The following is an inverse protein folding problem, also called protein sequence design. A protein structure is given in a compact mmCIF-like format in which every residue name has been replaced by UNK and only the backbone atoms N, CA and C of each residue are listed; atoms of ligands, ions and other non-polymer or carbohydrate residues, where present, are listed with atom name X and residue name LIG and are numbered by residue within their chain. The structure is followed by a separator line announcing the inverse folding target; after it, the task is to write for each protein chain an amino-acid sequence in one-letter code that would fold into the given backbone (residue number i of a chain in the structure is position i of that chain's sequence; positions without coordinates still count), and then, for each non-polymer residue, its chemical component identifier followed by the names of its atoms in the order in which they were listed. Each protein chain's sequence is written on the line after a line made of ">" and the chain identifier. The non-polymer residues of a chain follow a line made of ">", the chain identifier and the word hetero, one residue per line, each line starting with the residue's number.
data_IF_132855413811
#
_entry.id   IF_132855413811
#
_cell.length_a   1.000
_cell.length_b   1.000
_cell.length_c   1.000
_cell.angle_alpha   90.00
_cell.angle_beta   90.00
_cell.angle_gamma   90.00
#
_symmetry.space_group_name_H-M   'P 1'
#
loop_
_entity.id
_entity.type
_entity.pdbx_description
1 polymer ?
#
# COMPACT_ATOMS: atom_id res chain seq x y z
N UNK A 1 6.46 -4.21 34.34
CA UNK A 1 7.92 -4.10 34.21
C UNK A 1 8.05 -2.76 33.69
N UNK A 2 8.76 -1.76 33.75
CA UNK A 2 9.20 -0.14 33.05
C UNK A 2 9.80 -0.50 32.45
N UNK A 3 9.40 0.09 31.20
CA UNK A 3 10.41 0.10 30.05
C UNK A 3 11.67 0.89 30.10
N UNK A 4 12.61 0.41 29.42
CA UNK A 4 13.92 1.29 29.09
C UNK A 4 14.44 2.40 28.81
N UNK A 5 14.56 3.65 28.89
CA UNK A 5 14.37 4.93 28.27
C UNK A 5 15.37 4.32 26.21
N UNK A 6 16.53 3.57 26.52
CA UNK A 6 16.76 2.95 24.97
C UNK A 6 15.56 2.66 24.07
N UNK A 7 14.40 1.40 25.01
CA UNK A 7 13.32 1.10 23.94
C UNK A 7 12.33 1.89 24.14
N UNK A 8 12.31 3.05 24.82
CA UNK A 8 11.57 4.09 24.64
C UNK A 8 11.58 5.66 23.22
N UNK A 9 12.73 5.70 23.37
CA UNK A 9 13.40 6.18 22.27
C UNK A 9 13.04 5.50 20.67
N UNK A 10 13.62 4.32 20.99
CA UNK A 10 13.36 3.12 19.76
C UNK A 10 11.80 3.32 19.20
N UNK A 11 10.97 3.12 20.45
CA UNK A 11 9.77 3.01 19.62
C UNK A 11 9.01 4.17 19.59
N UNK A 12 9.50 5.36 20.19
CA UNK A 12 9.08 6.49 19.95
C UNK A 12 9.44 7.20 18.37
N UNK A 13 10.30 6.85 17.79
CA UNK A 13 11.62 6.85 16.26
C UNK A 13 10.38 5.76 15.32
N UNK A 14 10.03 4.65 15.69
CA UNK A 14 9.37 3.59 15.22
C UNK A 14 8.06 4.13 14.62
N UNK A 15 7.19 4.70 15.77
CA UNK A 15 6.48 5.40 15.47
C UNK A 15 5.78 6.60 15.02
N UNK A 16 6.66 7.20 14.63
CA UNK A 16 7.21 8.47 13.40
C UNK A 16 7.45 7.78 12.12
N UNK A 17 8.07 7.01 12.17
CA UNK A 17 8.12 6.22 10.71
C UNK A 17 6.85 5.41 10.15
N UNK A 18 6.36 5.11 11.31
CA UNK A 18 4.52 4.16 11.21
C UNK A 18 3.74 5.15 10.50
N UNK A 19 3.54 6.01 11.31
CA UNK A 19 2.70 7.79 10.71
C UNK A 19 3.23 7.93 8.82
N UNK A 20 4.40 8.42 8.96
CA UNK A 20 4.19 8.31 7.68
C UNK A 20 3.79 7.40 6.48
N UNK A 21 4.35 6.44 6.66
CA UNK A 21 3.36 4.99 6.06
C UNK A 21 2.07 5.09 6.22
N UNK A 22 1.15 5.34 7.38
CA UNK A 22 0.09 5.49 6.61
C UNK A 22 -0.63 6.57 5.93
N UNK A 23 0.11 7.58 6.15
CA UNK A 23 -0.39 8.91 5.64
C UNK A 23 0.22 9.00 3.90
N UNK A 24 0.99 8.24 3.72
CA UNK A 24 1.42 7.67 2.29
C UNK A 24 0.39 6.96 1.59
N UNK A 25 -0.10 6.05 2.56
CA UNK A 25 -1.34 5.11 1.96
C UNK A 25 -0.73 4.03 1.50
N UNK A 26 0.73 3.10 2.35
CA UNK A 26 1.35 2.48 1.61
C UNK A 26 0.59 1.21 2.84
N UNK A 27 -0.31 1.44 3.45
CA UNK A 27 -0.54 0.26 4.30
C UNK A 27 -2.32 -0.63 3.89
N UNK A 28 -2.03 -1.80 3.45
CA UNK A 28 -3.49 -2.33 2.79
C UNK A 28 -4.04 -3.68 3.73
N UNK A 29 -5.39 -3.45 3.79
CA UNK A 29 -5.61 -4.33 4.32
C UNK A 29 -5.73 -6.01 3.13
N UNK A 30 -5.08 -6.84 3.71
CA UNK A 30 -4.94 -8.15 2.94
C UNK A 30 -6.50 -9.07 2.22
N UNK A 31 -6.92 -8.86 1.38
CA UNK A 31 -8.18 -9.30 1.04
C UNK A 31 -7.77 -11.25 0.51
N UNK A 32 -8.80 -11.48 1.25
CA UNK A 32 -8.49 -13.45 1.40
C UNK A 32 -7.95 -13.66 2.25
N UNK A 33 -6.60 -12.92 3.23
CA UNK A 33 -5.94 -13.47 4.25
C UNK A 33 -6.70 -13.93 5.11
N UNK A 34 -5.57 -14.21 6.30
CA UNK A 34 -6.40 -14.64 7.33
C UNK A 34 -6.72 -12.96 8.03
N UNK A 35 -7.09 -13.49 9.18
CA UNK A 35 -7.88 -12.08 10.17
C UNK A 35 -6.53 -11.38 10.51
N UNK A 36 -6.86 -10.19 10.40
CA UNK A 36 -5.48 -9.11 10.88
C UNK A 36 -4.39 -9.11 9.83
N UNK A 37 -4.84 -9.22 8.34
CA UNK A 37 -3.28 -9.35 7.47
C UNK A 37 -3.63 -8.42 6.80
N UNK A 38 -2.37 -7.90 7.06
CA UNK A 38 -2.65 -6.71 6.45
C UNK A 38 -0.92 -6.63 4.99
N UNK A 39 -0.93 -5.71 4.23
CA UNK A 39 0.20 -6.00 3.49
C UNK A 39 0.94 -4.23 3.41
N UNK A 40 2.22 -4.17 4.04
CA UNK A 40 2.99 -2.94 4.09
C UNK A 40 3.87 -2.33 3.05
N UNK A 41 4.01 -1.91 2.39
CA UNK A 41 4.78 -1.25 1.51
C UNK A 41 5.91 -0.11 1.99
N UNK A 42 6.92 -0.36 2.01
CA UNK A 42 8.21 0.63 2.25
C UNK A 42 8.67 1.36 0.98
N UNK A 43 9.03 2.55 1.40
CA UNK A 43 9.53 3.88 0.48
C UNK A 43 10.68 3.16 -0.88
N UNK A 44 10.83 1.90 -0.46
CA UNK A 44 11.58 1.21 -2.06
C UNK A 44 10.79 0.17 -2.38
N UNK A 45 9.42 0.15 -2.14
CA UNK A 45 8.76 -0.63 -2.70
C UNK A 45 8.77 -2.32 -2.30
N UNK A 46 9.01 -2.22 -1.72
CA UNK A 46 9.17 -3.82 -0.84
C UNK A 46 8.02 -3.70 0.02
N UNK A 47 7.12 -4.85 -0.23
CA UNK A 47 5.93 -5.21 0.11
C UNK A 47 6.42 -6.18 1.50
N UNK A 48 5.81 -6.26 2.63
CA UNK A 48 5.80 -7.10 3.76
C UNK A 48 4.55 -7.44 4.38
N UNK A 49 4.04 -8.38 4.50
CA UNK A 49 3.26 -9.11 5.17
C UNK A 49 3.58 -9.02 6.79
N UNK A 50 2.37 -8.40 7.57
CA UNK A 50 1.79 -7.56 8.76
C UNK A 50 0.92 -8.59 9.29
N UNK A 51 0.97 -9.47 10.63
CA UNK A 51 -0.66 -9.76 11.20
C UNK A 51 -0.79 -8.98 12.12
N UNK A 52 -1.65 -8.24 12.31
CA UNK A 52 -1.93 -7.42 13.70
C UNK A 52 -2.27 -8.12 15.05
N UNK A 53 -2.81 -9.15 14.87
CA UNK A 53 -3.32 -10.26 15.70
C UNK A 53 -2.16 -10.71 16.55
N UNK A 54 -1.49 -11.34 15.76
CA UNK A 54 -0.07 -12.22 16.38
C UNK A 54 1.10 -10.96 16.43
N UNK A 55 0.62 -9.63 15.96
CA UNK A 55 2.12 -8.73 15.81
C UNK A 55 3.24 -9.06 15.00
N UNK A 56 3.26 -10.24 14.36
CA UNK A 56 4.50 -10.79 13.71
C UNK A 56 4.42 -9.74 12.25
N UNK A 57 5.76 -9.24 12.05
CA UNK A 57 5.55 -8.67 10.50
C UNK A 57 6.85 -9.47 10.07
N UNK A 58 6.86 -9.47 8.55
CA UNK A 58 8.07 -10.22 7.89
C UNK A 58 9.08 -9.76 7.33
N UNK A 59 9.25 -7.99 7.98
CA UNK A 59 10.20 -7.63 7.44
C UNK A 59 12.05 -8.03 8.52
N UNK A 60 12.74 -7.72 7.73
CA UNK A 60 13.90 -7.78 8.64
C UNK A 60 13.68 -7.02 9.94
N UNK A 61 13.80 -5.87 9.70
CA UNK A 61 13.71 -5.61 11.06
C UNK A 61 13.12 -5.86 12.34
N UNK A 62 11.99 -6.68 12.26
CA UNK A 62 11.30 -7.27 12.94
C UNK A 62 12.20 -8.47 13.62
N UNK A 63 12.28 -9.45 12.57
CA UNK A 63 13.16 -10.55 12.62
C UNK A 63 14.43 -10.16 13.84
N UNK A 64 15.47 -9.09 13.27
CA UNK A 64 16.85 -8.99 13.71
C UNK A 64 16.88 -8.37 14.63
N UNK A 65 16.46 -6.57 14.85
CA UNK A 65 16.01 -5.92 15.62
C UNK A 65 15.33 -5.76 16.79
N UNK A 66 14.24 -5.95 16.16
CA UNK A 66 12.72 -5.43 17.17
C UNK A 66 12.47 -6.40 18.32
N UNK A 67 12.88 -7.83 17.64
CA UNK A 67 12.76 -9.05 18.55
C UNK A 67 13.72 -9.34 19.71
N UNK A 68 15.02 -8.81 19.83
CA UNK A 68 16.08 -8.67 20.60
C UNK A 68 15.42 -7.48 21.42
N UNK A 69 14.91 -6.21 21.38
CA UNK A 69 14.21 -5.33 22.27
C UNK A 69 13.19 -5.34 22.86
N UNK A 70 12.37 -6.57 22.38
CA UNK A 70 10.53 -6.59 22.54
C UNK A 70 10.05 -5.77 22.47
N UNK A 71 10.65 -4.53 21.14
CA UNK A 71 9.56 -3.75 20.80
C UNK A 71 8.92 -4.14 19.40
N UNK A 72 7.82 -3.65 18.77
CA UNK A 72 7.51 -3.40 17.40
C UNK A 72 8.35 -2.87 16.35
N UNK A 73 8.48 -3.64 14.74
CA UNK A 73 8.47 -2.61 13.96
C UNK A 73 8.05 -1.75 13.35
N UNK A 74 8.33 -0.38 12.51
CA UNK A 74 7.11 0.33 12.03
C UNK A 74 6.02 -0.29 11.13
N UNK A 75 6.19 -1.03 10.28
CA UNK A 75 5.09 -1.76 9.58
C UNK A 75 4.05 -2.47 10.28
N UNK A 76 4.60 -3.28 11.64
CA UNK A 76 3.19 -3.35 12.51
C UNK A 76 3.00 -2.67 13.15
N UNK A 77 3.62 -1.18 13.46
CA UNK A 77 2.90 -0.24 14.10
C UNK A 77 1.82 0.26 13.58
N UNK A 78 2.23 0.28 11.78
CA UNK A 78 1.11 1.61 10.83
C UNK A 78 0.31 0.30 10.74
N UNK A 79 0.62 -1.16 10.02
CA UNK A 79 -0.89 -1.77 10.01
C UNK A 79 -1.65 -1.78 11.15
N UNK A 80 -1.31 -1.64 12.69
CA UNK A 80 -2.34 -1.70 13.91
C UNK A 80 -3.09 -0.06 14.13
N UNK A 81 -2.25 0.94 13.65
CA UNK A 81 -2.63 2.31 13.48
C UNK A 81 -4.10 2.25 12.68
N UNK A 82 -4.25 1.55 11.66
CA UNK A 82 -4.89 1.55 10.34
C UNK A 82 -5.95 0.66 10.83
N UNK A 83 -5.94 -0.78 11.61
CA UNK A 83 -6.62 -1.26 11.82
C UNK A 83 -7.68 -1.05 13.20
N UNK A 84 -6.66 -0.41 13.95
CA UNK A 84 -7.59 0.48 15.05
C UNK A 84 -8.76 1.56 14.47
N UNK A 85 -8.41 2.21 13.20
CA UNK A 85 -8.87 3.22 12.69
C UNK A 85 -9.78 2.57 11.97
N UNK A 86 -9.86 1.58 11.61
CA UNK A 86 -10.53 1.00 10.92
C UNK A 86 -11.96 0.32 12.14
N UNK A 87 -11.53 -0.05 13.11
CA UNK A 87 -12.03 -0.77 13.97
C UNK A 87 -13.14 0.52 14.89
N UNK A 88 -12.24 1.75 15.07
CA UNK A 88 -12.99 2.86 15.28
C UNK A 88 -14.19 3.56 14.84
N UNK A 89 -13.75 3.11 13.30
CA UNK A 89 -14.19 3.96 12.13
C UNK A 89 -15.77 3.51 11.69
N UNK A 90 -15.98 2.03 11.74
CA UNK A 90 -16.98 1.20 11.27
C UNK A 90 -17.90 1.53 9.62
N UNK A 91 -16.49 2.15 8.70
CA UNK A 91 -17.00 3.29 7.42
C UNK A 91 -15.31 2.82 6.48
N UNK A 92 -15.93 2.84 5.49
CA UNK A 92 -15.39 1.90 4.67
C UNK A 92 -13.70 1.59 4.68
N UNK A 93 -12.82 1.05 4.23
CA UNK A 93 -11.07 1.23 4.40
C UNK A 93 -10.89 1.95 3.45
N UNK A 94 -9.46 2.71 3.40
CA UNK A 94 -9.25 3.70 1.73
C UNK A 94 -8.53 2.86 1.10
N UNK A 95 -10.13 2.79 0.24
CA UNK A 95 -9.63 2.29 -1.18
C UNK A 95 -8.40 2.77 -1.44
N UNK A 96 -7.57 1.87 -2.36
CA UNK A 96 -6.04 1.95 -3.09
C UNK A 96 -6.74 3.28 -3.98
N UNK A 97 -6.02 4.57 -3.84
CA UNK A 97 -6.68 5.45 -5.09
C UNK A 97 -6.71 4.80 -6.68
N UNK A 98 -8.02 5.18 -6.89
CA UNK A 98 -8.60 4.73 -8.12
C UNK A 98 -7.59 4.61 -9.19
N UNK A 99 -7.23 3.62 -9.96
CA UNK A 99 -6.02 3.39 -11.10
C UNK A 99 -6.55 4.62 -12.38
N UNK A 100 -5.46 5.35 -12.30
CA UNK A 100 -5.77 6.92 -13.27
C UNK A 100 -6.63 6.27 -14.42
N UNK A 101 -6.99 6.93 -14.99
CA UNK A 101 -7.95 6.61 -15.83
C UNK A 101 -7.36 6.35 -17.04
N UNK A 102 -6.69 5.09 -17.31
CA UNK A 102 -5.81 4.46 -18.75
C UNK A 102 -6.72 5.46 -19.91
N UNK A 103 -5.37 5.81 -20.20
CA UNK A 103 -5.62 6.87 -21.39
C UNK A 103 -6.32 5.33 -22.85
N UNK A 104 -7.31 6.06 -22.77
CA UNK A 104 -8.18 5.04 -24.02
C UNK A 104 -7.56 4.53 -24.79
N UNK A 105 -7.17 3.13 -24.73
CA UNK A 105 -7.00 2.71 -25.76
C UNK A 105 -7.68 2.36 -26.62
N UNK A 106 -7.87 3.53 -27.97
CA UNK A 106 -8.87 2.53 -29.23
C UNK A 106 -8.55 1.30 -29.41
N UNK A 107 -9.21 0.56 -29.34
CA UNK A 107 -9.61 -0.99 -30.04
C UNK A 107 -9.01 -0.98 -31.20
N UNK A 108 -7.87 -1.89 -31.88
CA UNK A 108 -7.74 -2.51 -32.75
C UNK A 108 -8.63 -1.98 -34.05
N UNK A 109 -9.93 -2.20 -33.88
CA UNK A 109 -11.09 -2.32 -34.89
C UNK A 109 -11.31 -0.86 -34.88
N UNK A 110 -11.08 0.20 -33.71
CA UNK A 110 -11.46 1.73 -34.27
C UNK A 110 -10.00 2.24 -35.04
N UNK A 111 -8.88 1.43 -34.69
CA UNK A 111 -7.64 2.46 -34.97
C UNK A 111 -7.97 1.58 -36.78
N UNK A 112 -8.04 0.40 -36.96
CA UNK A 112 -8.04 0.36 -38.14
C UNK A 112 -9.15 0.88 -39.27
N UNK A 113 -10.42 1.17 -39.04
CA UNK A 113 -11.74 2.24 -39.14
C UNK A 113 -11.34 3.24 -39.41
N UNK A 114 -10.32 4.12 -38.66
CA UNK A 114 -9.66 5.31 -38.49
C UNK A 114 -8.60 5.72 -40.10
N UNK A 115 -7.94 4.66 -40.20
CA UNK A 115 -6.58 4.09 -41.21
C UNK A 115 -8.12 4.15 -42.52
N UNK A 116 -8.44 3.30 -42.74
CA UNK A 116 -9.77 3.69 -43.50
C UNK A 116 -10.06 5.14 -44.06
N UNK A 117 -11.08 5.82 -42.97
CA UNK A 117 -11.73 6.45 -43.03
C UNK A 117 -10.90 7.92 -43.74
N UNK A 118 -9.47 7.78 -43.27
CA UNK A 118 -8.69 8.59 -43.48
C UNK A 118 -7.89 8.51 -44.96
N UNK A 119 -7.62 7.24 -45.24
CA UNK A 119 -7.21 6.50 -47.05
C UNK A 119 -8.06 7.38 -47.88
N UNK A 120 -9.71 6.86 -47.33
CA UNK A 120 -10.18 7.49 -48.13
C UNK A 120 -10.81 9.05 -48.37
N UNK A 121 -10.43 9.54 -47.15
CA UNK A 121 -10.33 11.62 -47.24
C UNK A 121 -9.45 12.11 -47.88
N UNK A 122 -7.96 11.10 -47.95
CA UNK A 122 -6.98 11.36 -48.86
C UNK A 122 -7.55 11.09 -50.53
N UNK A 123 -8.03 10.08 -50.67
CA UNK A 123 -8.32 10.28 -52.09
C UNK A 123 -9.42 10.29 -52.38
N UNK A 124 -10.25 11.72 -51.85
CA UNK A 124 -11.10 12.35 -52.25
C UNK A 124 -10.74 13.57 -52.72
N UNK A 125 -9.57 13.89 -51.96
CA UNK A 125 -8.43 14.97 -52.15
C UNK A 125 -7.95 14.95 -53.42
N UNK A 126 -7.97 14.08 -54.23
CA UNK A 126 -6.94 13.71 -55.29
C UNK A 126 -7.60 13.60 -56.56
N UNK A 127 -8.66 13.91 -56.63
CA UNK A 127 -9.64 14.40 -57.41
C UNK A 127 -10.69 14.99 -57.51
#
# INVERSE_FOLDING_TARGET
>A
MAMTAKQAKAVAERYQKALELVEQGRVFRLYGGGEGDYVVVNGDGVAYLVNVISGECACPDAQYRCSKLGILCKHALAALIVHERAEKGAGEPPQPPAPEPEPARLSRIEVDLMEEEQARRLLEHLF
#
